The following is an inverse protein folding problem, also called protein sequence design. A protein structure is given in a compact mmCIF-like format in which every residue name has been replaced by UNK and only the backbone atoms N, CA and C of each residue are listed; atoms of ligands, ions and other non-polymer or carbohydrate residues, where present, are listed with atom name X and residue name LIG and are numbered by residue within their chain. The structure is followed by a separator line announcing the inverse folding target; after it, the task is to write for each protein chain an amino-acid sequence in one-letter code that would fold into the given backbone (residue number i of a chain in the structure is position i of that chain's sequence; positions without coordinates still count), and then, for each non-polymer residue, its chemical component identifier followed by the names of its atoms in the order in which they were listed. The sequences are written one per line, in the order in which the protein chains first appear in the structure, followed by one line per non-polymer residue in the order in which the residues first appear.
data_IF_467886659543
#
_entry.id   IF_467886659543
#
_cell.length_a   1.000
_cell.length_b   1.000
_cell.length_c   1.000
_cell.angle_alpha   90.00
_cell.angle_beta   90.00
_cell.angle_gamma   90.00
#
_symmetry.space_group_name_H-M   'P 1'
#
loop_
_entity.id
_entity.type
_entity.pdbx_description
1 polymer ?
#
# COMPACT_ATOMS: atom_id res chain seq x y z
N UNK A 1 -18.87 32.03 13.86
CA UNK A 1 -17.32 31.42 13.65
C UNK A 1 -17.81 30.67 12.43
N UNK A 2 -17.10 30.36 11.82
CA UNK A 2 -16.69 29.30 10.78
C UNK A 2 -16.47 28.11 11.60
N UNK A 3 -17.16 26.93 11.02
CA UNK A 3 -17.14 25.56 11.40
C UNK A 3 -15.84 24.87 11.14
N UNK A 4 -14.79 24.51 12.01
CA UNK A 4 -13.28 23.87 11.87
C UNK A 4 -13.55 22.26 12.25
N UNK A 5 -14.72 22.14 11.01
CA UNK A 5 -14.94 20.94 10.83
C UNK A 5 -12.93 20.52 10.12
N UNK A 6 -12.15 20.38 11.13
CA UNK A 6 -11.01 19.62 9.88
C UNK A 6 -11.22 18.79 10.16
N UNK A 7 -11.11 18.11 8.66
CA UNK A 7 -10.92 16.58 8.27
C UNK A 7 -9.87 15.50 8.34
N UNK A 8 -10.64 14.62 9.55
CA UNK A 8 -9.71 13.62 10.07
C UNK A 8 -10.19 12.60 8.62
N UNK A 9 -8.61 13.12 8.07
CA UNK A 9 -9.00 12.15 6.66
C UNK A 9 -7.76 11.01 7.29
N UNK A 10 -8.42 9.89 7.78
CA UNK A 10 -7.79 8.93 8.27
C UNK A 10 -6.84 8.17 7.11
N UNK A 11 -5.95 8.06 7.56
CA UNK A 11 -4.66 7.77 6.49
C UNK A 11 -4.83 6.38 6.78
N UNK A 12 -4.53 5.57 5.11
CA UNK A 12 -4.47 4.47 4.89
C UNK A 12 -3.83 3.90 5.47
N UNK A 13 -4.05 2.81 6.23
CA UNK A 13 -3.44 1.98 7.43
C UNK A 13 -1.92 1.13 7.00
N UNK A 14 -1.55 1.48 5.64
CA UNK A 14 -0.38 1.34 4.65
C UNK A 14 0.46 2.45 4.02
N UNK A 15 0.24 3.48 4.74
CA UNK A 15 0.63 4.74 4.47
C UNK A 15 2.29 5.07 5.07
N UNK A 16 2.13 4.55 6.04
CA UNK A 16 3.29 4.04 7.42
C UNK A 16 4.58 2.77 6.65
N UNK A 17 3.87 2.05 6.08
CA UNK A 17 4.56 0.58 5.96
C UNK A 17 5.43 1.13 4.48
N UNK A 18 6.94 0.50 4.13
CA UNK A 18 7.32 0.75 3.00
C UNK A 18 6.52 -0.66 1.64
N UNK A 19 6.80 -0.74 0.70
CA UNK A 19 6.37 -1.09 -0.21
C UNK A 19 6.78 -2.66 0.11
N UNK A 20 7.25 -3.67 0.56
CA UNK A 20 7.81 -4.88 1.03
C UNK A 20 6.87 -5.37 1.87
N UNK A 21 6.55 -4.53 3.10
CA UNK A 21 6.06 -4.25 4.28
C UNK A 21 4.33 -4.78 3.80
N UNK A 22 4.19 -3.72 2.80
CA UNK A 22 2.74 -3.63 2.69
C UNK A 22 2.30 -4.81 1.78
N UNK A 23 3.19 -4.90 0.87
CA UNK A 23 2.91 -6.58 0.19
C UNK A 23 2.57 -7.87 1.36
N UNK A 24 3.52 -7.92 2.09
CA UNK A 24 3.52 -8.91 3.25
C UNK A 24 2.24 -8.83 3.99
N UNK A 25 1.92 -7.96 4.47
CA UNK A 25 0.64 -7.34 5.29
C UNK A 25 -0.91 -7.94 4.64
N UNK A 26 -0.64 -7.96 2.77
CA UNK A 26 -1.50 -8.24 2.35
C UNK A 26 -1.40 -10.23 1.99
N UNK A 27 -0.74 -10.76 1.86
CA UNK A 27 -0.23 -12.01 2.06
C UNK A 27 -0.53 -12.66 3.21
N UNK A 28 -0.04 -12.19 4.40
CA UNK A 28 -1.01 -12.77 5.48
C UNK A 28 -2.20 -13.02 5.84
N UNK A 29 -3.03 -11.76 4.47
CA UNK A 29 -4.77 -11.81 4.88
C UNK A 29 -4.90 -13.15 3.89
N UNK A 30 -3.99 -13.92 3.46
CA UNK A 30 -3.98 -15.21 2.23
C UNK A 30 -3.91 -14.92 0.87
N UNK A 31 -3.91 -13.20 0.24
CA UNK A 31 -3.44 -13.40 -0.69
C UNK A 31 -2.30 -13.43 -1.41
N UNK A 32 -2.36 -14.17 -2.75
CA UNK A 32 -1.26 -14.58 -3.27
C UNK A 32 0.00 -13.42 -3.80
N UNK A 33 1.29 -13.19 -3.53
CA UNK A 33 2.13 -12.73 -3.65
C UNK A 33 1.90 -11.90 -5.03
N UNK A 34 1.31 -12.07 -5.94
CA UNK A 34 1.59 -11.69 -7.34
C UNK A 34 0.50 -10.98 -7.09
N UNK A 35 -0.77 -11.38 -6.51
CA UNK A 35 -2.15 -10.15 -6.33
C UNK A 35 -1.75 -9.06 -5.27
N UNK A 36 -0.77 -9.47 -4.16
CA UNK A 36 -0.66 -8.43 -3.30
C UNK A 36 0.09 -6.99 -4.05
N UNK A 37 0.96 -7.60 -5.06
CA UNK A 37 1.99 -6.39 -5.69
C UNK A 37 0.77 -5.83 -6.55
N UNK A 38 0.22 -6.49 -7.18
CA UNK A 38 -0.94 -5.58 -8.19
C UNK A 38 -1.53 -4.64 -7.24
N UNK A 39 -2.49 -5.12 -5.98
CA UNK A 39 -2.83 -4.62 -4.82
C UNK A 39 -2.03 -3.33 -4.50
N UNK A 40 -0.80 -3.61 -4.12
CA UNK A 40 -0.07 -2.33 -3.79
C UNK A 40 0.45 -1.50 -5.01
N UNK A 41 0.36 -1.64 -5.80
CA UNK A 41 0.52 -0.76 -6.88
C UNK A 41 -0.68 0.33 -7.47
N UNK A 42 -1.78 -0.21 -7.37
CA UNK A 42 -2.72 0.13 -7.24
C UNK A 42 -3.23 1.20 -6.03
N UNK A 43 -2.66 0.97 -4.48
CA UNK A 43 -3.09 1.54 -2.93
C UNK A 43 -2.42 2.93 -3.42
N UNK A 44 -0.94 2.28 -4.22
CA UNK A 44 0.28 3.42 -4.45
C UNK A 44 0.20 4.02 -5.19
N UNK A 45 -0.73 3.98 -6.52
CA UNK A 45 -0.78 4.76 -7.95
C UNK A 45 1.10 4.78 -8.34
N UNK A 46 1.53 3.57 -8.55
CA UNK A 46 2.55 3.18 -8.88
C UNK A 46 2.98 2.23 -9.81
N UNK A 47 3.31 2.07 -10.87
CA UNK A 47 3.28 0.77 -12.10
C UNK A 47 3.60 -0.53 -11.26
N UNK A 48 3.02 -1.66 -11.50
CA UNK A 48 3.25 -2.93 -11.20
C UNK A 48 4.71 -3.47 -10.92
N UNK A 49 5.62 -2.80 -12.05
CA UNK A 49 7.04 -3.48 -12.39
C UNK A 49 7.87 -2.52 -11.42
N UNK A 50 7.68 -1.20 -11.09
CA UNK A 50 8.18 -0.74 -10.11
C UNK A 50 8.28 -1.04 -8.54
N UNK A 51 6.79 -1.57 -8.27
CA UNK A 51 6.49 -2.51 -6.63
C UNK A 51 7.21 -4.01 -7.20
N UNK A 52 6.86 -4.34 -8.12
CA UNK A 52 8.15 -5.83 -8.66
C UNK A 52 9.34 -5.89 -8.12
N UNK A 53 10.09 -4.70 -8.64
CA UNK A 53 11.38 -4.43 -8.44
C UNK A 53 11.92 -3.95 -7.34
N UNK A 54 11.41 -3.23 -6.80
CA UNK A 54 11.38 -2.99 -5.46
C UNK A 54 11.45 -4.47 -4.53
N UNK A 55 10.37 -5.15 -4.61
CA UNK A 55 9.70 -6.30 -3.83
C UNK A 55 10.58 -7.53 -3.94
N UNK A 56 11.38 -7.84 -5.15
CA UNK A 56 11.99 -9.07 -5.26
C UNK A 56 13.49 -8.04 -6.24
N UNK A 57 13.92 -7.26 -5.82
CA UNK A 57 15.29 -7.21 -5.35
C UNK A 57 16.07 -7.37 -3.89
N UNK A 58 16.71 -9.09 -4.09
CA UNK A 58 17.71 -9.02 -3.07
C UNK A 58 18.23 -8.04 -2.33
#
# INVERSE_FOLDING_TARGET
APELVKDFVEKPWWETLDLSEHVEKLVETGLAKKDAIKQVAKDRGLQKREVYNEVMVD
#
